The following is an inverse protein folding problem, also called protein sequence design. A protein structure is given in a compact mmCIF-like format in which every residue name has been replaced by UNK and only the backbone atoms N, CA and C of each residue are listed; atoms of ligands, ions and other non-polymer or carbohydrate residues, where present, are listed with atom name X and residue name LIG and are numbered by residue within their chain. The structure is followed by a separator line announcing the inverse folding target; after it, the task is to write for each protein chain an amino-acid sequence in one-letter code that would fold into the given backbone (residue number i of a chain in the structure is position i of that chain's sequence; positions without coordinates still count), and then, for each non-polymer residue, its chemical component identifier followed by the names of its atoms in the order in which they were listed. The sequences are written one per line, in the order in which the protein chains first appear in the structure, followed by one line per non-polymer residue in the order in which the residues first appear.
data_IF_502055761610
#
_entry.id   IF_502055761610
#
_cell.length_a   1.000
_cell.length_b   1.000
_cell.length_c   1.000
_cell.angle_alpha   90.00
_cell.angle_beta   90.00
_cell.angle_gamma   90.00
#
_symmetry.space_group_name_H-M   'P 1'
#
loop_
_entity.id
_entity.type
_entity.pdbx_description
1 polymer ?
#
# COMPACT_ATOMS: atom_id res chain seq x y z
N UNK A 1 4.25 -45.22 25.05
CA UNK A 1 4.30 -43.40 24.79
C UNK A 1 5.44 -42.71 25.77
N UNK A 2 7.04 -43.07 25.16
CA UNK A 2 8.27 -42.42 25.74
C UNK A 2 7.79 -41.21 26.16
N UNK A 3 8.38 -40.30 27.61
CA UNK A 3 8.00 -38.82 28.01
C UNK A 3 8.44 -37.63 26.87
N UNK A 4 9.78 -38.58 26.22
CA UNK A 4 10.38 -37.39 25.30
C UNK A 4 9.97 -37.33 23.74
N UNK A 5 8.54 -37.91 23.73
CA UNK A 5 7.84 -37.97 22.28
C UNK A 5 6.84 -36.81 22.40
N UNK A 6 6.33 -36.40 23.62
CA UNK A 6 5.88 -35.48 23.97
C UNK A 6 6.37 -33.97 24.06
N UNK A 7 7.42 -33.76 24.55
CA UNK A 7 8.88 -33.13 24.69
C UNK A 7 8.87 -32.08 23.19
N UNK A 8 9.01 -32.99 22.73
CA UNK A 8 9.39 -32.70 21.16
C UNK A 8 8.55 -32.27 20.34
N UNK A 9 6.67 -32.93 20.55
CA UNK A 9 5.79 -32.46 19.97
C UNK A 9 5.34 -31.10 20.39
N UNK A 10 5.47 -30.79 21.51
CA UNK A 10 5.30 -29.20 21.61
C UNK A 10 6.01 -28.53 21.20
N UNK A 11 7.85 -28.56 21.08
CA UNK A 11 8.31 -27.71 21.24
C UNK A 11 8.44 -27.71 19.55
N UNK A 12 7.94 -28.63 18.68
CA UNK A 12 8.14 -28.45 16.80
C UNK A 12 6.74 -27.62 16.84
N UNK A 13 5.56 -27.75 17.74
CA UNK A 13 4.42 -26.56 17.58
C UNK A 13 4.44 -25.33 18.01
N UNK A 14 5.00 -24.63 18.85
CA UNK A 14 5.56 -23.65 19.25
C UNK A 14 6.58 -22.68 17.86
N UNK A 15 7.68 -23.82 17.36
CA UNK A 15 8.54 -23.20 16.26
C UNK A 15 7.47 -22.96 15.18
N UNK A 16 6.45 -23.65 14.90
CA UNK A 16 5.70 -23.35 14.02
C UNK A 16 4.83 -21.74 14.01
N UNK A 17 3.77 -21.77 14.90
CA UNK A 17 3.44 -20.83 15.83
C UNK A 17 4.26 -19.07 15.50
N UNK A 18 5.55 -19.78 15.96
CA UNK A 18 6.25 -18.32 15.46
C UNK A 18 6.87 -17.99 14.33
N UNK A 19 6.97 -19.24 13.64
CA UNK A 19 7.25 -19.09 12.06
C UNK A 19 6.11 -18.10 11.36
N UNK A 20 4.73 -18.82 11.86
CA UNK A 20 3.59 -18.30 11.19
C UNK A 20 3.46 -16.79 11.76
N UNK A 21 3.69 -16.27 13.28
CA UNK A 21 4.03 -15.01 13.27
C UNK A 21 4.88 -14.37 12.65
N UNK A 22 6.13 -14.46 12.70
CA UNK A 22 7.37 -13.90 11.64
C UNK A 22 6.66 -13.64 10.72
N UNK A 23 5.88 -14.12 9.62
CA UNK A 23 5.25 -14.75 8.37
C UNK A 23 4.43 -13.60 8.20
N UNK A 24 3.46 -13.19 9.14
CA UNK A 24 2.36 -12.00 9.03
C UNK A 24 3.17 -10.62 9.70
N UNK A 25 3.92 -11.02 10.43
CA UNK A 25 4.82 -9.71 10.90
C UNK A 25 5.48 -8.71 9.63
N UNK A 26 6.51 -9.85 8.69
CA UNK A 26 7.06 -9.57 7.69
C UNK A 26 5.78 -8.94 7.10
N UNK A 27 5.15 -9.67 6.68
CA UNK A 27 3.90 -8.94 5.31
C UNK A 27 3.31 -7.71 5.88
N UNK A 28 3.19 -7.58 6.93
CA UNK A 28 2.44 -6.28 7.37
C UNK A 28 3.61 -4.99 7.61
N UNK A 29 4.90 -5.34 8.03
CA UNK A 29 5.94 -4.23 7.66
C UNK A 29 6.31 -3.97 5.77
N UNK A 30 6.10 -4.94 5.03
CA UNK A 30 5.89 -4.52 4.10
C UNK A 30 4.97 -3.87 3.30
N UNK A 31 3.84 -4.49 3.11
CA UNK A 31 2.78 -3.51 3.44
C UNK A 31 2.92 -2.18 3.92
N UNK A 32 3.40 -1.82 5.02
CA UNK A 32 3.46 -0.40 5.29
C UNK A 32 4.75 0.24 4.48
N UNK A 33 5.87 -0.07 3.88
CA UNK A 33 6.62 0.48 2.99
C UNK A 33 5.77 0.52 1.57
N UNK A 34 5.30 -0.42 1.29
CA UNK A 34 4.57 0.17 0.02
C UNK A 34 3.67 0.85 0.07
N UNK A 35 2.90 0.96 1.28
CA UNK A 35 1.67 2.33 1.27
C UNK A 35 2.83 3.75 1.15
N UNK A 36 3.75 3.98 1.59
CA UNK A 36 4.56 5.13 1.82
C UNK A 36 5.23 4.96 0.51
N UNK A 37 6.03 4.32 -0.22
CA UNK A 37 6.43 4.14 -1.87
C UNK A 37 5.48 4.71 -3.02
N UNK A 38 4.33 4.34 -2.56
CA UNK A 38 2.60 4.43 -3.11
C UNK A 38 2.17 6.32 -2.67
N UNK A 39 2.71 6.23 -1.36
CA UNK A 39 2.35 7.89 -1.43
C UNK A 39 3.21 8.84 -1.75
N UNK A 40 4.74 8.17 -1.69
CA UNK A 40 5.85 9.34 -2.24
C UNK A 40 5.55 9.64 -4.13
N UNK A 41 4.96 8.24 -4.71
CA UNK A 41 4.84 8.36 -5.90
C UNK A 41 3.68 9.16 -6.35
N UNK A 42 2.67 9.11 -5.20
CA UNK A 42 1.54 9.94 -5.64
C UNK A 42 1.42 11.71 -5.59
N UNK A 43 2.84 12.11 -4.89
CA UNK A 43 3.17 13.50 -4.63
C UNK A 43 3.82 13.94 -5.54
N UNK A 44 4.74 12.95 -6.25
CA UNK A 44 5.75 13.05 -7.52
C UNK A 44 4.49 13.38 -8.75
N UNK A 45 3.66 12.64 -8.68
CA UNK A 45 2.26 12.73 -9.68
C UNK A 45 1.91 14.63 -9.80
N UNK A 46 1.68 14.82 -8.31
CA UNK A 46 0.69 16.20 -7.85
C UNK A 46 1.62 17.05 -8.30
N UNK A 47 2.83 16.43 -8.13
CA UNK A 47 4.08 17.97 -8.35
C UNK A 47 4.63 18.06 -10.03
N UNK A 48 4.29 16.60 -10.58
CA UNK A 48 4.60 16.72 -12.37
C UNK A 48 3.18 17.42 -12.93
N UNK A 49 1.90 17.00 -12.23
CA UNK A 49 1.08 17.95 -12.99
C UNK A 49 0.75 18.99 -13.07
N UNK A 50 0.72 19.97 -11.35
CA UNK A 50 1.35 21.29 -11.46
C UNK A 50 2.33 21.57 -12.33
N UNK A 51 3.28 21.32 -12.10
CA UNK A 51 4.39 21.68 -13.33
C UNK A 51 4.04 21.83 -14.83
N UNK A 52 2.98 20.99 -15.23
CA UNK A 52 2.64 20.55 -16.49
C UNK A 52 1.62 21.83 -16.96
N UNK A 53 0.72 21.60 -16.13
CA UNK A 53 -0.57 23.26 -16.03
C UNK A 53 0.22 24.45 -16.23
N UNK A 54 1.38 24.48 -15.79
CA UNK A 54 2.27 25.54 -15.53
C UNK A 54 2.52 25.96 -16.92
N UNK A 55 3.43 24.79 -17.89
CA UNK A 55 3.54 24.40 -18.72
C UNK A 55 3.34 24.81 -20.18
N UNK A 56 1.60 24.42 -19.89
CA UNK A 56 0.80 24.51 -20.74
C UNK A 56 0.79 26.06 -21.47
N UNK A 57 0.74 26.96 -20.55
CA UNK A 57 0.97 28.34 -20.46
C UNK A 57 1.63 28.84 -21.42
N UNK A 58 2.70 28.21 -21.42
CA UNK A 58 3.74 28.39 -22.19
C UNK A 58 4.25 28.05 -24.04
N UNK A 59 3.48 26.40 -23.79
CA UNK A 59 3.15 25.86 -25.17
C UNK A 59 1.98 24.66 -25.16
N UNK A 60 2.13 24.47 -26.34
CA UNK A 60 1.19 23.23 -26.52
C UNK A 60 1.89 21.86 -26.31
N UNK A 61 3.13 21.81 -26.71
CA UNK A 61 3.91 20.49 -26.30
C UNK A 61 4.80 20.41 -25.24
N UNK A 62 4.90 18.82 -24.68
CA UNK A 62 6.05 18.99 -24.28
C UNK A 62 6.94 17.63 -23.95
N UNK A 63 7.65 17.70 -23.70
CA UNK A 63 7.98 16.00 -23.81
C UNK A 63 8.63 15.71 -22.37
N UNK A 64 8.05 14.23 -22.29
CA UNK A 64 7.99 13.32 -21.24
C UNK A 64 8.68 12.29 -21.30
N UNK A 65 9.60 12.07 -20.43
CA UNK A 65 10.52 10.97 -20.69
C UNK A 65 9.65 9.40 -20.02
N UNK A 66 10.02 8.78 -21.40
CA UNK A 66 9.14 6.99 -21.52
C UNK A 66 10.40 5.99 -21.22
N UNK A 67 10.52 5.79 -19.92
CA UNK A 67 11.67 4.73 -19.51
C UNK A 67 12.76 4.77 -19.38
N UNK A 68 14.36 4.78 -19.50
CA UNK A 68 15.18 5.47 -19.02
C UNK A 68 15.69 5.81 -19.67
N UNK A 69 15.76 6.31 -21.38
CA UNK A 69 16.79 7.09 -22.37
C UNK A 69 15.84 7.30 -23.25
N UNK A 70 14.46 7.62 -23.63
CA UNK A 70 13.74 7.59 -24.48
C UNK A 70 12.64 9.03 -24.00
N UNK A 71 12.59 10.52 -25.32
CA UNK A 71 12.00 11.35 -24.46
C UNK A 71 10.93 11.42 -25.53
N UNK A 72 9.68 11.39 -25.61
CA UNK A 72 9.08 11.71 -26.75
C UNK A 72 7.72 12.86 -26.12
N UNK A 73 7.76 13.54 -27.65
CA UNK A 73 6.72 14.67 -27.46
C UNK A 73 5.26 14.58 -27.41
N UNK A 74 4.85 14.96 -26.61
CA UNK A 74 2.91 14.83 -26.73
C UNK A 74 2.95 16.15 -26.16
N UNK A 75 1.27 16.49 -26.87
CA UNK A 75 -0.10 17.55 -26.66
C UNK A 75 0.31 17.57 -25.05
N UNK A 76 0.48 18.75 -24.65
CA UNK A 76 0.31 18.66 -23.21
C UNK A 76 -0.59 18.72 -22.22
N UNK A 77 -1.42 18.60 -23.17
CA UNK A 77 -3.23 18.52 -22.46
C UNK A 77 -3.11 16.74 -22.17
N UNK A 78 -2.79 15.98 -23.19
CA UNK A 78 -2.48 14.71 -23.13
C UNK A 78 -2.12 14.06 -22.33
N UNK A 79 -0.20 15.32 -21.76
CA UNK A 79 0.41 14.64 -20.92
C UNK A 79 0.00 14.18 -19.66
N UNK A 80 -1.27 15.79 -19.54
CA UNK A 80 -2.19 15.85 -18.24
C UNK A 80 -2.78 14.79 -17.82
N UNK A 81 -3.24 14.30 -19.17
CA UNK A 81 -4.41 13.49 -18.72
C UNK A 81 -4.02 11.94 -18.43
N UNK A 82 -2.70 11.89 -19.17
CA UNK A 82 -2.06 10.56 -18.44
C UNK A 82 -1.69 10.56 -17.16
N UNK A 83 -0.88 11.49 -16.65
CA UNK A 83 -1.05 11.81 -14.94
C UNK A 83 -2.02 11.97 -14.02
N UNK A 84 -3.32 12.24 -14.64
CA UNK A 84 -4.48 12.05 -13.97
C UNK A 84 -5.18 10.99 -13.62
N UNK A 85 -5.07 10.24 -14.56
CA UNK A 85 -5.52 8.65 -14.54
C UNK A 85 -4.34 7.98 -13.54
N UNK A 86 -3.17 8.14 -13.76
CA UNK A 86 -2.13 7.93 -13.52
C UNK A 86 -2.36 8.06 -11.67
N UNK A 87 -2.60 8.70 -11.35
CA UNK A 87 -2.96 9.69 -9.61
C UNK A 87 -4.13 8.71 -9.45
N UNK A 88 -5.41 8.88 -10.05
CA UNK A 88 -6.05 8.18 -9.87
C UNK A 88 -6.08 6.46 -9.01
N UNK A 89 -5.73 6.03 -10.63
CA UNK A 89 -5.01 4.71 -10.07
C UNK A 89 -4.42 4.38 -8.59
N UNK A 90 -3.51 5.47 -8.47
CA UNK A 90 -2.33 5.18 -6.89
C UNK A 90 -3.14 5.44 -5.82
N UNK A 91 -4.01 6.60 -6.13
CA UNK A 91 -5.35 6.67 -5.14
C UNK A 91 -5.90 5.48 -4.67
N UNK A 92 -6.30 4.78 -5.85
CA UNK A 92 -7.23 3.43 -5.02
C UNK A 92 -6.73 2.42 -4.91
N UNK A 93 -5.08 2.63 -5.86
CA UNK A 93 -4.14 1.37 -4.66
C UNK A 93 -3.74 1.47 -3.04
N UNK A 94 -3.89 2.77 -2.94
CA UNK A 94 -2.87 3.04 -1.90
C UNK A 94 -4.27 2.77 -0.68
N UNK A 95 -5.46 2.96 -1.33
CA UNK A 95 -6.83 2.68 -0.59
C UNK A 95 -6.92 1.17 -0.20
N UNK A 96 -6.62 0.49 -0.99
CA UNK A 96 -6.98 -1.20 -1.06
C UNK A 96 -6.23 -1.77 -0.32
N UNK A 97 -4.14 -1.56 -0.50
CA UNK A 97 -3.14 -1.32 0.58
C UNK A 97 -3.42 -0.97 1.34
N UNK A 98 -4.10 -0.20 2.03
CA UNK A 98 -4.60 0.06 3.57
C UNK A 98 -5.77 -0.71 4.55
N UNK A 99 -6.48 -1.15 3.56
CA UNK A 99 -7.68 -2.46 3.85
C UNK A 99 -6.80 -3.63 3.86
N UNK A 100 -5.67 -4.21 2.89
CA UNK A 100 -4.88 -4.93 3.16
C UNK A 100 -4.30 -5.37 4.52
N UNK A 101 -3.63 -3.88 4.87
CA UNK A 101 -2.86 -4.07 5.91
C UNK A 101 -3.94 -4.25 7.09
N UNK A 102 -5.11 -3.38 6.99
CA UNK A 102 -5.87 -3.78 8.19
C UNK A 102 -6.02 -5.53 8.66
N UNK A 103 -6.94 -5.97 7.66
CA UNK A 103 -6.67 -7.39 7.35
C UNK A 103 -5.59 -8.27 7.74
N UNK A 104 -4.41 -7.74 7.63
CA UNK A 104 -3.17 -8.65 7.81
C UNK A 104 -2.77 -8.45 9.24
N UNK A 105 -3.33 -7.00 10.00
CA UNK A 105 -3.08 -6.71 11.41
C UNK A 105 -4.05 -7.86 12.48
N UNK A 106 -5.34 -7.41 11.76
CA UNK A 106 -6.32 -8.32 12.54
C UNK A 106 -6.07 -10.08 12.76
N UNK A 107 -5.23 -10.49 11.34
CA UNK A 107 -5.12 -11.98 11.36
C UNK A 107 -3.74 -11.96 12.21
N UNK A 108 -3.28 -10.56 12.49
CA UNK A 108 -1.89 -10.85 14.21
C UNK A 108 -3.02 -11.12 15.34
N UNK A 109 -3.52 -10.17 15.31
CA UNK A 109 -4.30 -9.86 16.84
C UNK A 109 -5.00 -11.14 17.13
N UNK A 110 -5.31 -11.85 16.13
CA UNK A 110 -6.26 -12.81 16.47
C UNK A 110 -5.10 -14.13 16.41
N UNK A 111 -3.99 -14.20 16.28
CA UNK A 111 -3.19 -15.23 16.44
C UNK A 111 -2.62 -15.08 18.05
N UNK A 112 -2.42 -13.60 18.42
CA UNK A 112 -1.97 -13.60 19.64
C UNK A 112 -3.46 -13.40 20.55
N UNK A 113 -4.54 -13.72 19.87
CA UNK A 113 -5.40 -13.68 21.33
C UNK A 113 -6.17 -12.59 21.54
N UNK A 114 -5.80 -11.57 20.71
CA UNK A 114 -6.00 -10.25 21.10
C UNK A 114 -7.32 -9.32 20.31
N UNK A 115 -8.04 -8.51 21.02
CA UNK A 115 -9.39 -8.27 20.32
C UNK A 115 -8.64 -7.59 19.37
N UNK A 116 -9.40 -7.65 18.41
CA UNK A 116 -9.52 -7.30 17.00
C UNK A 116 -9.56 -5.66 16.62
N UNK A 117 -9.50 -5.37 15.42
CA UNK A 117 -9.31 -3.82 15.10
C UNK A 117 -10.64 -3.29 15.46
N UNK A 118 -11.89 -3.58 14.67
CA UNK A 118 -12.94 -3.17 15.24
C UNK A 118 -13.20 -2.68 16.71
N UNK A 119 -13.16 -3.96 17.81
CA UNK A 119 -13.34 -3.72 19.15
C UNK A 119 -12.46 -2.81 19.68
N UNK A 120 -11.45 -2.15 19.30
CA UNK A 120 -10.38 -1.09 19.41
C UNK A 120 -10.61 -0.03 18.96
N UNK A 121 -11.58 0.18 18.48
CA UNK A 121 -12.44 1.54 17.86
C UNK A 121 -11.28 2.06 16.60
N UNK A 122 -10.65 0.91 15.51
CA UNK A 122 -9.58 1.33 14.17
C UNK A 122 -10.73 1.34 13.16
N UNK A 123 -11.52 0.36 13.25
CA UNK A 123 -12.71 0.36 11.94
C UNK A 123 -13.23 1.43 11.83
N UNK A 124 -12.65 3.09 11.52
CA UNK A 124 -13.18 4.24 10.96
C UNK A 124 -13.88 4.21 9.98
N UNK A 125 -15.07 4.81 9.71
CA UNK A 125 -15.22 5.12 8.40
C UNK A 125 -15.18 6.80 7.89
N UNK A 126 -14.85 7.47 7.12
CA UNK A 126 -15.11 8.61 6.72
C UNK A 126 -16.31 9.54 6.72
N UNK A 127 -16.84 10.03 7.72
CA UNK A 127 -17.81 11.35 8.18
C UNK A 127 -18.66 11.61 6.99
N UNK A 128 -18.17 11.77 5.37
CA UNK A 128 -18.88 12.34 4.41
C UNK A 128 -19.34 11.03 3.31
N UNK A 129 -19.35 9.42 3.46
CA UNK A 129 -19.79 8.69 3.43
C UNK A 129 -21.50 8.48 3.87
N UNK A 130 -22.31 9.45 3.59
CA UNK A 130 -23.80 9.09 4.15
C UNK A 130 -24.33 7.73 3.83
N UNK A 131 -24.90 7.25 4.53
CA UNK A 131 -25.13 5.29 4.26
C UNK A 131 -25.88 5.15 3.16
#
# INVERSE_FOLDING_TARGET
MFPYDVEYKESSSVIERLAELQSIATRISDQRKAIVALDERRQKLREAERSLQKAKKQGPNTWVCMGATTFIEFPTSLAIDFLLTDRKIVDQTITEAKNDLKTSVDELLKMEGSKDLSARGFDLKAINISD
#
